data_IF_736175207413
#
_entry.id   IF_736175207413
#
_cell.length_a   1.000
_cell.length_b   1.000
_cell.length_c   1.000
_cell.angle_alpha   90.00
_cell.angle_beta   90.00
_cell.angle_gamma   90.00
#
_symmetry.space_group_name_H-M   'P 1'
#
loop_
_entity.id
_entity.type
_entity.pdbx_description
1 polymer ?
#
# COMPACT_ATOMS: atom_id res chain seq x y z
N UNK A 1 -6.64 2.19 13.35
CA UNK A 1 -7.62 1.26 14.45
C UNK A 1 -7.83 -0.13 13.46
N UNK A 2 -7.88 -1.06 14.41
CA UNK A 2 -7.97 -2.56 14.63
C UNK A 2 -9.70 -2.80 13.97
N UNK A 3 -9.19 -3.44 12.69
CA UNK A 3 -10.13 -4.26 12.17
C UNK A 3 -10.14 -5.86 11.95
N UNK A 4 -11.35 -6.76 12.47
CA UNK A 4 -10.95 -8.19 12.83
C UNK A 4 -11.30 -8.56 11.70
N UNK A 5 -10.56 -9.17 10.90
CA UNK A 5 -10.97 -9.53 9.95
C UNK A 5 -9.26 -10.87 9.54
N UNK A 6 -9.80 -12.09 9.60
CA UNK A 6 -9.36 -13.58 9.95
C UNK A 6 -8.46 -13.96 8.68
N UNK A 7 -9.07 -13.35 7.25
CA UNK A 7 -8.89 -13.67 6.16
C UNK A 7 -7.21 -12.74 5.43
N UNK A 8 -6.95 -12.09 6.06
CA UNK A 8 -5.85 -10.83 5.88
C UNK A 8 -4.86 -10.81 7.19
N UNK A 9 -4.09 -11.07 6.58
CA UNK A 9 -3.15 -10.91 7.51
C UNK A 9 -2.79 -10.08 8.95
N UNK A 10 -2.01 -9.98 10.07
CA UNK A 10 -2.21 -8.73 10.52
C UNK A 10 -1.08 -7.86 10.30
N UNK A 11 -1.37 -6.61 11.07
CA UNK A 11 -0.17 -5.73 10.10
C UNK A 11 -0.96 -5.59 8.76
N UNK A 12 -1.46 -5.79 7.84
CA UNK A 12 -2.05 -5.38 6.34
C UNK A 12 -3.00 -4.07 6.84
N UNK A 13 -3.02 -3.33 6.01
CA UNK A 13 -3.98 -2.41 5.96
C UNK A 13 -5.09 -2.57 4.96
N UNK A 14 -6.13 -2.59 5.21
CA UNK A 14 -7.87 -3.37 4.79
C UNK A 14 -8.73 -2.32 4.21
N UNK A 15 -8.55 -1.22 4.78
CA UNK A 15 -9.25 -0.01 4.86
C UNK A 15 -8.13 1.10 4.83
N UNK A 16 -8.83 2.28 3.82
CA UNK A 16 -8.42 3.96 3.93
C UNK A 16 -9.95 4.18 5.20
N UNK A 17 -9.81 4.95 6.12
CA UNK A 17 -11.26 5.64 6.56
C UNK A 17 -10.85 7.07 5.87
N UNK A 18 -9.47 7.99 5.75
CA UNK A 18 -8.92 9.23 5.42
C UNK A 18 -7.98 9.06 4.49
N UNK A 19 -7.98 9.54 3.42
CA UNK A 19 -6.87 10.15 2.23
C UNK A 19 -6.06 10.65 2.80
N UNK A 20 -4.43 10.37 2.57
CA UNK A 20 -3.29 10.96 3.07
C UNK A 20 -3.11 11.63 2.04
N UNK A 21 -1.76 13.19 1.72
CA UNK A 21 -1.43 13.36 0.53
C UNK A 21 0.14 13.78 0.86
N UNK A 22 0.85 13.50 -0.08
CA UNK A 22 2.39 13.90 -0.05
C UNK A 22 2.27 14.87 -1.30
N UNK A 23 3.64 15.72 -1.29
CA UNK A 23 4.05 16.24 -2.76
C UNK A 23 5.34 16.12 -2.50
N UNK A 24 5.48 15.33 -3.65
CA UNK A 24 7.12 14.86 -3.94
C UNK A 24 7.81 14.06 -2.88
N UNK A 25 8.63 14.61 -2.13
CA UNK A 25 8.98 13.38 -0.63
C UNK A 25 8.32 13.88 0.36
N UNK A 26 7.48 15.10 0.69
CA UNK A 26 7.10 15.57 1.87
C UNK A 26 5.32 15.05 1.81
N UNK A 27 5.36 14.66 3.32
CA UNK A 27 4.02 14.16 3.75
C UNK A 27 3.08 15.60 4.29
N UNK A 28 2.34 15.64 3.65
CA UNK A 28 1.30 17.35 3.82
C UNK A 28 0.38 16.23 4.63
N UNK A 29 -0.32 15.35 4.94
CA UNK A 29 -1.09 14.30 5.88
C UNK A 29 -1.17 12.95 5.69
N UNK A 30 -0.62 12.54 6.51
CA UNK A 30 -0.88 11.01 6.68
C UNK A 30 -2.15 10.50 6.20
N UNK A 31 -2.41 9.38 5.77
CA UNK A 31 -3.67 8.44 5.40
C UNK A 31 -4.24 7.94 6.91
N UNK A 32 -5.38 7.98 7.17
CA UNK A 32 -5.48 7.38 8.19
C UNK A 32 -6.31 5.76 7.53
N UNK A 33 -5.69 4.93 8.20
CA UNK A 33 -5.94 2.86 7.91
C UNK A 33 -6.06 2.33 8.90
N UNK A 34 -6.96 1.51 8.75
CA UNK A 34 -7.88 0.43 9.20
C UNK A 34 -6.77 -0.66 8.94
N UNK A 35 -6.48 -1.32 10.29
CA UNK A 35 -5.02 -2.55 9.65
C UNK A 35 -6.06 -3.38 10.26
N UNK A 36 -5.78 -4.83 9.90
CA UNK A 36 -6.36 -6.29 10.17
C UNK A 36 -5.52 -6.60 11.24
N UNK A 37 -6.42 -7.38 12.36
CA UNK A 37 -5.88 -7.97 13.61
C UNK A 37 -5.47 -9.24 13.66
N UNK A 38 -6.43 -9.86 12.06
CA UNK A 38 -6.24 -11.57 11.97
C UNK A 38 -5.52 -11.97 11.25
N UNK A 39 -5.66 -13.37 10.84
CA UNK A 39 -5.11 -14.37 10.01
C UNK A 39 -3.09 -14.36 10.16
N UNK A 40 -2.46 -15.42 10.25
CA UNK A 40 -1.05 -16.07 10.08
C UNK A 40 -0.37 -15.37 9.13
N UNK A 41 0.82 -14.78 9.37
CA UNK A 41 1.77 -13.83 8.32
C UNK A 41 2.00 -14.65 7.28
N UNK A 42 1.16 -14.85 6.38
CA UNK A 42 1.53 -15.66 5.45
C UNK A 42 2.82 -14.64 4.97
N UNK A 43 4.08 -15.60 4.78
CA UNK A 43 5.79 -15.17 4.47
C UNK A 43 5.48 -14.95 2.45
N UNK A 44 4.55 -14.01 2.31
CA UNK A 44 4.84 -13.85 0.70
C UNK A 44 4.03 -12.24 0.89
N UNK A 45 4.91 -11.17 0.51
CA UNK A 45 5.40 -10.82 -0.57
C UNK A 45 6.16 -10.09 -0.43
N UNK A 46 7.63 -10.35 -0.40
CA UNK A 46 8.49 -9.95 -1.45
C UNK A 46 8.62 -10.39 -2.43
N UNK A 47 7.90 -9.74 -3.63
CA UNK A 47 7.66 -9.07 -4.85
C UNK A 47 7.71 -8.11 -4.97
N UNK A 48 9.03 -6.72 -4.29
CA UNK A 48 9.13 -5.68 -5.04
C UNK A 48 9.15 -6.50 -6.42
N UNK A 49 9.07 -6.44 -7.47
CA UNK A 49 9.14 -6.12 -9.09
C UNK A 49 8.92 -4.85 -9.48
N UNK A 50 9.25 -3.87 -10.05
CA UNK A 50 8.89 -3.04 -10.17
C UNK A 50 8.74 -3.40 -11.74
N UNK A 51 7.61 -3.47 -12.09
CA UNK A 51 7.45 -3.97 -13.99
C UNK A 51 7.78 -2.76 -14.93
N UNK A 52 8.34 -3.27 -16.01
CA UNK A 52 8.84 -2.70 -17.13
C UNK A 52 8.31 -1.15 -16.81
N UNK A 53 9.05 -0.64 -17.31
CA UNK A 53 8.96 1.56 -17.64
C UNK A 53 8.39 0.95 -18.66
N UNK A 54 7.18 1.89 -19.20
CA UNK A 54 6.86 1.76 -20.37
C UNK A 54 7.90 2.68 -21.21
N UNK A 55 8.39 1.80 -22.60
CA UNK A 55 9.41 2.27 -23.66
C UNK A 55 8.92 2.98 -24.74
N UNK A 56 7.73 3.23 -24.32
CA UNK A 56 6.96 4.23 -25.43
C UNK A 56 7.21 5.70 -24.95
N UNK A 57 7.84 6.70 -23.99
CA UNK A 57 8.39 7.66 -23.98
C UNK A 57 9.56 8.40 -24.53
N UNK A 58 9.95 7.91 -25.38
CA UNK A 58 11.20 8.15 -26.26
C UNK A 58 10.64 8.06 -27.52
N UNK A 59 9.91 8.47 -28.18
CA UNK A 59 10.02 8.40 -29.20
C UNK A 59 8.87 9.83 -29.90
N UNK A 60 8.68 11.15 -28.95
CA UNK A 60 8.58 12.11 -29.33
C UNK A 60 9.42 13.28 -29.39
N UNK A 61 10.82 13.19 -29.03
CA UNK A 61 11.48 14.37 -28.79
C UNK A 61 12.35 14.48 -29.66
#
# INVERSE_FOLDING_TARGET
FEVPNPEVPAGTVVQVVQPGYSIGERVLRPAMVGVAKGGPKTAAEAKVEPGPVNEQAEKDA
#
